data_IF_679520674441
#
_entry.id   IF_679520674441
#
_cell.length_a   1.000
_cell.length_b   1.000
_cell.length_c   1.000
_cell.angle_alpha   90.00
_cell.angle_beta   90.00
_cell.angle_gamma   90.00
#
_symmetry.space_group_name_H-M   'P 1'
#
loop_
_entity.id
_entity.type
_entity.pdbx_description
1 polymer ?
#
# COMPACT_ATOMS: atom_id res chain seq x y z
N UNK A 1 -56.26 -23.79 20.06
CA UNK A 1 -55.38 -23.36 20.92
C UNK A 1 -54.36 -22.93 20.35
N UNK A 2 -54.17 -21.97 21.45
CA UNK A 2 -53.86 -20.37 21.79
C UNK A 2 -52.72 -20.01 20.67
N UNK A 3 -53.45 -19.22 19.85
CA UNK A 3 -52.90 -18.03 19.09
C UNK A 3 -53.06 -16.44 19.48
N UNK A 4 -51.65 -16.02 20.35
CA UNK A 4 -51.97 -14.53 20.87
C UNK A 4 -50.34 -14.14 21.45
N UNK A 5 -50.35 -12.75 20.84
CA UNK A 5 -49.40 -11.54 21.23
C UNK A 5 -48.08 -11.21 21.17
N UNK A 6 -47.09 -10.26 21.12
CA UNK A 6 -47.18 -8.93 21.03
C UNK A 6 -46.71 -8.55 19.91
N UNK A 7 -47.06 -7.40 19.21
CA UNK A 7 -47.10 -5.96 19.20
C UNK A 7 -46.51 -5.09 19.38
N UNK A 8 -45.15 -4.33 18.49
CA UNK A 8 -45.61 -3.16 18.14
C UNK A 8 -44.34 -2.03 17.37
N UNK A 9 -45.28 -2.00 16.24
CA UNK A 9 -44.86 -0.14 16.17
C UNK A 9 -43.27 0.64 16.26
N UNK A 10 -43.46 1.57 14.74
CA UNK A 10 -42.58 2.59 14.86
C UNK A 10 -41.43 2.35 13.66
N UNK A 11 -40.94 3.48 13.08
CA UNK A 11 -40.70 4.56 12.25
C UNK A 11 -40.59 4.14 10.98
N UNK A 12 -41.46 5.79 9.80
CA UNK A 12 -40.94 5.44 8.74
C UNK A 12 -39.85 6.35 9.00
N UNK A 13 -39.04 6.80 7.84
CA UNK A 13 -38.29 7.64 7.32
C UNK A 13 -37.29 7.84 5.75
N UNK A 14 -38.54 8.06 4.85
CA UNK A 14 -37.75 8.08 3.44
C UNK A 14 -36.30 9.27 3.69
N UNK A 15 -35.61 9.32 3.07
CA UNK A 15 -34.20 9.96 3.07
C UNK A 15 -34.50 10.11 0.89
N UNK A 16 -34.85 11.57 0.57
CA UNK A 16 -34.60 11.56 -0.73
C UNK A 16 -32.84 12.49 -0.67
N UNK A 17 -32.09 11.75 -1.46
CA UNK A 17 -31.00 12.97 -1.79
C UNK A 17 -31.12 12.88 -3.30
N UNK A 18 -31.37 14.39 -3.98
CA UNK A 18 -31.24 14.83 -5.09
C UNK A 18 -30.50 15.77 -5.11
N UNK A 19 -29.23 16.02 -5.64
CA UNK A 19 -28.27 16.78 -6.52
C UNK A 19 -28.02 18.03 -6.28
N UNK A 20 -26.86 18.40 -6.32
CA UNK A 20 -26.10 19.04 -6.66
C UNK A 20 -24.77 19.11 -7.31
N UNK A 21 -24.49 19.10 -8.33
CA UNK A 21 -23.27 19.59 -9.52
C UNK A 21 -23.40 20.53 -10.45
N UNK A 22 -23.21 21.40 -10.78
CA UNK A 22 -23.22 22.72 -12.02
C UNK A 22 -22.02 22.07 -12.84
N UNK A 23 -22.40 22.65 -13.98
CA UNK A 23 -21.84 23.07 -14.77
C UNK A 23 -22.27 23.23 -16.36
N UNK A 24 -22.94 24.90 -16.79
CA UNK A 24 -22.98 25.03 -17.65
C UNK A 24 -23.00 24.87 -18.99
N UNK A 25 -23.67 24.65 -20.08
CA UNK A 25 -24.29 25.44 -21.19
C UNK A 25 -22.87 24.78 -22.55
N UNK A 26 -23.74 24.43 -23.90
CA UNK A 26 -23.63 25.16 -24.84
C UNK A 26 -24.38 24.40 -25.96
N UNK A 27 -25.25 25.94 -26.91
CA UNK A 27 -25.88 25.13 -27.86
C UNK A 27 -25.55 24.65 -28.94
N UNK A 28 -25.65 23.57 -29.81
CA UNK A 28 -26.17 23.78 -31.36
C UNK A 28 -27.41 22.86 -31.73
N UNK A 29 -28.52 23.87 -32.15
CA UNK A 29 -29.15 22.74 -32.97
C UNK A 29 -29.24 22.55 -34.10
N UNK A 30 -29.66 21.21 -34.40
CA UNK A 30 -30.32 21.18 -36.07
C UNK A 30 -31.58 20.02 -35.92
N UNK A 31 -32.95 21.19 -36.31
CA UNK A 31 -33.57 19.88 -37.21
C UNK A 31 -33.31 18.94 -38.14
N UNK A 32 -33.77 17.56 -38.03
CA UNK A 32 -33.67 16.89 -39.48
C UNK A 32 -34.96 15.68 -39.17
N UNK A 33 -36.32 16.69 -39.28
CA UNK A 33 -37.17 15.58 -40.15
C UNK A 33 -36.91 15.00 -41.37
N UNK A 34 -36.88 13.74 -41.42
CA UNK A 34 -38.25 13.13 -42.33
C UNK A 34 -38.23 11.61 -42.53
N UNK A 35 -39.90 11.33 -42.47
CA UNK A 35 -39.96 10.22 -43.28
C UNK A 35 -39.68 8.72 -43.43
N UNK A 36 -40.65 8.03 -42.94
CA UNK A 36 -40.56 6.51 -43.36
C UNK A 36 -39.95 5.79 -44.55
N UNK A 37 -39.25 5.46 -44.89
CA UNK A 37 -39.14 4.22 -46.11
C UNK A 37 -38.88 2.97 -46.45
N UNK A 38 -39.47 1.82 -46.19
CA UNK A 38 -38.43 0.63 -46.13
C UNK A 38 -38.82 0.34 -47.86
N UNK A 39 -38.01 -0.16 -48.88
CA UNK A 39 -37.71 -1.53 -48.65
C UNK A 39 -36.75 -2.47 -48.83
N UNK A 40 -37.02 -3.61 -49.25
CA UNK A 40 -36.11 -4.61 -49.87
C UNK A 40 -34.74 -5.61 -49.34
N UNK A 41 -35.30 -7.19 -49.69
CA UNK A 41 -34.24 -7.75 -49.33
C UNK A 41 -33.28 -7.85 -49.72
N UNK A 42 -32.22 -7.64 -48.79
CA UNK A 42 -30.66 -8.27 -49.32
C UNK A 42 -30.11 -9.62 -48.54
N UNK A 43 -29.40 -10.29 -49.09
CA UNK A 43 -29.19 -11.79 -49.32
C UNK A 43 -28.33 -11.40 -47.81
N UNK A 44 -28.43 -11.70 -46.90
CA UNK A 44 -26.81 -12.28 -46.12
C UNK A 44 -26.13 -12.87 -46.39
N UNK A 45 -25.03 -12.61 -47.10
CA UNK A 45 -23.74 -13.17 -47.03
C UNK A 45 -23.10 -13.09 -45.30
N UNK A 46 -23.22 -14.07 -45.02
CA UNK A 46 -22.14 -14.66 -43.79
C UNK A 46 -20.67 -14.34 -43.99
N UNK A 47 -20.09 -12.73 -43.66
CA UNK A 47 -18.92 -12.58 -43.29
C UNK A 47 -18.39 -12.48 -41.87
N UNK A 48 -18.26 -13.86 -41.93
CA UNK A 48 -17.16 -14.11 -40.26
C UNK A 48 -16.39 -13.20 -40.13
N UNK A 49 -16.82 -12.03 -39.55
CA UNK A 49 -15.47 -11.42 -38.69
C UNK A 49 -14.50 -12.20 -37.52
N UNK A 50 -13.31 -12.75 -37.90
CA UNK A 50 -12.56 -12.46 -36.80
C UNK A 50 -12.25 -11.70 -35.90
N UNK A 51 -12.63 -11.41 -34.56
CA UNK A 51 -12.82 -10.50 -33.69
C UNK A 51 -10.86 -10.34 -33.39
N UNK A 52 -9.99 -10.00 -34.00
CA UNK A 52 -8.71 -10.36 -33.03
C UNK A 52 -8.73 -9.26 -32.19
N UNK A 53 -8.76 -9.92 -31.32
CA UNK A 53 -8.40 -9.31 -30.16
C UNK A 53 -7.36 -8.60 -29.78
N UNK A 54 -6.75 -7.37 -29.63
CA UNK A 54 -5.45 -6.92 -29.38
C UNK A 54 -5.62 -6.46 -27.84
N UNK A 55 -5.00 -7.09 -27.51
CA UNK A 55 -4.58 -6.93 -26.19
C UNK A 55 -3.60 -5.78 -26.14
N UNK A 56 -4.19 -4.59 -25.84
CA UNK A 56 -3.26 -3.21 -25.23
C UNK A 56 -2.49 -3.95 -24.16
N UNK A 57 -1.21 -3.67 -24.19
CA UNK A 57 -0.17 -3.45 -23.16
C UNK A 57 -0.27 -2.79 -22.11
N UNK A 58 -0.74 -2.63 -21.22
CA UNK A 58 -1.19 -1.58 -20.29
C UNK A 58 0.08 -1.13 -19.50
N UNK A 59 0.93 0.43 -20.19
CA UNK A 59 2.37 0.70 -19.81
C UNK A 59 2.02 0.53 -17.99
N UNK A 60 2.89 -0.26 -17.76
CA UNK A 60 3.07 -0.46 -15.86
C UNK A 60 3.85 0.93 -16.30
N UNK A 61 3.08 2.26 -15.57
CA UNK A 61 3.68 2.94 -15.10
C UNK A 61 5.20 2.77 -13.99
N UNK A 62 6.16 2.41 -14.28
CA UNK A 62 7.06 2.13 -13.73
C UNK A 62 7.36 3.46 -13.28
N UNK A 63 6.51 3.53 -12.25
CA UNK A 63 6.86 4.78 -11.11
C UNK A 63 8.46 5.32 -11.45
N UNK A 64 8.90 6.52 -12.04
CA UNK A 64 10.50 6.09 -12.08
C UNK A 64 11.34 6.28 -10.99
N UNK A 65 12.32 5.27 -10.56
CA UNK A 65 12.85 4.96 -9.37
C UNK A 65 14.23 5.92 -9.55
N UNK A 66 13.85 7.36 -9.27
CA UNK A 66 14.35 8.14 -9.43
C UNK A 66 15.60 8.35 -7.74
N UNK A 67 16.22 7.24 -7.60
CA UNK A 67 16.93 7.22 -6.47
C UNK A 67 17.96 8.29 -6.87
N UNK A 68 17.85 9.74 -7.00
CA UNK A 68 18.81 10.83 -6.43
C UNK A 68 20.13 10.31 -5.00
N UNK A 69 20.85 9.32 -5.82
CA UNK A 69 21.69 9.20 -5.31
C UNK A 69 22.58 10.45 -4.42
N UNK A 70 22.30 10.89 -3.31
CA UNK A 70 23.16 12.08 -2.68
C UNK A 70 24.03 11.23 -1.66
N UNK A 71 24.71 10.73 -1.95
CA UNK A 71 26.96 10.43 -1.44
C UNK A 71 27.27 11.28 -1.35
N UNK A 72 26.74 12.24 0.04
CA UNK A 72 28.39 13.31 0.12
C UNK A 72 27.67 12.72 2.14
N UNK A 73 29.11 12.82 2.10
CA UNK A 73 29.53 12.73 3.58
C UNK A 73 28.43 11.65 4.45
N UNK A 74 29.72 10.57 4.81
CA UNK A 74 30.35 10.60 6.04
C UNK A 74 30.89 8.46 5.77
N UNK A 75 31.79 8.57 5.44
CA UNK A 75 32.62 7.01 5.29
C UNK A 75 32.74 6.39 6.62
N UNK A 76 32.47 7.50 8.26
CA UNK A 76 32.92 7.33 8.95
C UNK A 76 31.58 6.10 10.02
N UNK A 77 30.74 5.91 9.09
CA UNK A 77 29.39 4.76 9.74
C UNK A 77 30.02 3.54 9.12
N UNK A 78 29.33 2.50 10.01
CA UNK A 78 29.69 1.19 9.78
C UNK A 78 29.12 0.21 8.11
N UNK A 79 29.99 -0.28 7.66
CA UNK A 79 30.18 -0.80 6.53
C UNK A 79 28.42 -0.60 5.78
N UNK A 80 27.41 -1.08 6.45
CA UNK A 80 26.31 -1.62 6.59
C UNK A 80 24.72 -0.55 6.25
N UNK A 81 25.20 0.77 6.61
CA UNK A 81 24.54 1.78 6.35
C UNK A 81 24.49 2.73 5.78
N UNK A 82 23.46 3.26 4.98
CA UNK A 82 23.37 4.03 3.86
C UNK A 82 21.96 4.94 3.98
N UNK A 83 22.64 6.42 3.99
CA UNK A 83 21.08 7.28 4.16
C UNK A 83 20.87 7.31 2.66
N UNK A 84 19.06 7.40 2.56
CA UNK A 84 18.00 7.35 1.74
C UNK A 84 17.17 8.43 2.01
N UNK A 85 17.04 9.30 0.82
CA UNK A 85 15.75 10.00 0.69
C UNK A 85 13.91 9.18 0.34
N UNK A 86 13.22 9.68 1.21
CA UNK A 86 12.10 8.62 0.83
C UNK A 86 10.43 9.98 0.29
N UNK A 87 10.16 9.65 -0.63
CA UNK A 87 9.18 10.43 -0.96
C UNK A 87 7.63 9.67 -0.58
N UNK A 88 6.95 9.94 0.37
CA UNK A 88 5.60 8.96 0.95
C UNK A 88 4.51 10.00 0.84
N UNK A 89 2.94 9.18 0.55
CA UNK A 89 2.34 10.49 1.30
C UNK A 89 1.79 10.84 2.70
N UNK A 90 2.16 9.79 3.03
CA UNK A 90 2.17 10.10 4.70
C UNK A 90 3.65 8.75 5.62
N UNK A 91 3.32 9.45 6.49
CA UNK A 91 3.86 8.68 7.48
C UNK A 91 4.24 7.48 8.39
N UNK A 92 3.05 7.01 7.41
CA UNK A 92 2.28 5.10 8.06
C UNK A 92 4.08 4.48 7.85
N UNK A 93 4.02 3.83 9.08
CA UNK A 93 5.21 2.71 9.10
C UNK A 93 5.26 1.48 8.14
N UNK A 94 3.98 1.54 7.66
CA UNK A 94 4.01 0.14 6.76
C UNK A 94 4.47 1.14 4.64
N UNK A 95 4.30 2.22 4.92
CA UNK A 95 4.82 3.18 3.72
C UNK A 95 6.56 3.29 3.88
N UNK A 96 6.60 3.80 5.05
CA UNK A 96 7.83 3.88 5.08
C UNK A 96 9.23 2.46 5.29
N UNK A 97 8.39 1.33 5.57
CA UNK A 97 8.90 0.60 5.31
C UNK A 97 9.20 -0.24 4.19
N UNK A 98 8.11 0.07 3.02
CA UNK A 98 8.22 -0.58 1.44
C UNK A 98 9.14 0.75 1.21
N UNK A 99 9.36 1.69 0.75
CA UNK A 99 10.39 2.57 0.45
C UNK A 99 11.63 2.24 0.71
N UNK A 100 11.92 2.40 2.51
CA UNK A 100 13.05 2.08 2.72
C UNK A 100 13.71 0.58 2.17
N UNK A 101 12.94 0.26 2.71
CA UNK A 101 13.29 -1.64 2.64
C UNK A 101 13.27 -2.17 1.21
N UNK A 102 12.61 -1.66 0.55
CA UNK A 102 12.33 -2.19 -0.97
C UNK A 102 11.58 -2.93 -1.10
N UNK A 103 10.36 -3.37 0.19
CA UNK A 103 9.99 -4.91 0.64
C UNK A 103 8.92 -4.53 0.06
N UNK A 104 8.13 -5.54 -0.57
CA UNK A 104 6.46 -5.37 -1.50
C UNK A 104 5.50 -5.33 0.14
N UNK A 105 4.44 -5.03 -0.43
CA UNK A 105 3.76 -3.76 0.64
C UNK A 105 2.83 -5.20 0.92
N UNK A 106 2.50 -6.68 0.38
CA UNK A 106 2.04 -7.44 0.74
C UNK A 106 3.16 -8.60 1.57
N UNK A 107 4.08 -8.29 1.65
CA UNK A 107 5.02 -9.21 2.30
C UNK A 107 5.12 -8.72 3.59
N UNK A 108 4.96 -6.95 3.89
CA UNK A 108 5.43 -6.17 4.98
C UNK A 108 3.51 -6.11 5.71
N UNK A 109 2.74 -6.61 4.97
CA UNK A 109 1.50 -7.18 5.81
C UNK A 109 1.73 -8.68 6.17
N UNK A 110 2.55 -9.39 5.41
CA UNK A 110 2.31 -10.65 6.17
C UNK A 110 3.06 -10.47 7.71
N UNK A 111 4.60 -10.05 7.51
CA UNK A 111 5.77 -9.31 8.64
C UNK A 111 4.55 -9.17 10.03
N UNK A 112 3.90 -8.16 9.53
CA UNK A 112 2.81 -7.69 10.62
C UNK A 112 1.89 -8.76 10.75
N UNK A 113 1.28 -9.58 10.47
CA UNK A 113 0.92 -10.23 10.73
C UNK A 113 1.32 -11.36 11.77
N UNK A 114 2.52 -12.03 11.48
CA UNK A 114 3.60 -12.50 12.01
C UNK A 114 4.22 -11.74 13.22
N UNK A 115 4.03 -10.62 13.23
CA UNK A 115 4.25 -9.89 14.56
C UNK A 115 5.90 -9.47 14.29
N UNK A 116 6.63 -9.69 13.29
CA UNK A 116 7.68 -9.69 13.13
C UNK A 116 8.14 -7.53 13.12
N UNK A 117 7.47 -6.99 12.75
CA UNK A 117 8.06 -5.35 12.78
C UNK A 117 7.68 -4.65 14.30
N UNK A 118 8.82 -4.32 14.93
CA UNK A 118 8.82 -3.53 15.99
C UNK A 118 9.61 -1.85 15.59
N UNK A 119 8.74 -1.08 16.56
CA UNK A 119 9.15 0.21 16.81
C UNK A 119 9.49 0.79 17.99
N UNK A 120 10.98 1.07 18.42
CA UNK A 120 11.36 1.34 19.33
C UNK A 120 11.58 0.10 20.46
N UNK A 121 11.92 -0.97 19.78
CA UNK A 121 11.85 -2.06 20.12
C UNK A 121 10.80 -2.75 20.95
N UNK A 122 9.55 -2.24 20.63
CA UNK A 122 8.20 -2.68 20.94
C UNK A 122 7.16 -3.31 19.63
N UNK A 123 6.80 -4.55 19.96
CA UNK A 123 5.44 -5.09 18.69
C UNK A 123 4.40 -3.95 18.49
N UNK A 124 4.96 -3.82 17.16
CA UNK A 124 3.65 -2.53 16.90
C UNK A 124 2.56 -3.56 16.62
N UNK A 125 1.23 -3.00 17.26
CA UNK A 125 -0.21 -3.76 17.45
C UNK A 125 -0.79 -2.67 16.55
N UNK A 126 -0.78 -1.93 15.62
CA UNK A 126 -1.45 -0.89 14.60
C UNK A 126 -0.59 -0.95 13.42
N UNK A 127 -1.30 -1.30 12.14
CA UNK A 127 -0.47 -1.22 11.34
C UNK A 127 -0.26 0.26 10.34
N UNK A 128 -1.28 1.04 10.74
CA UNK A 128 -1.35 2.46 10.11
C UNK A 128 -0.42 3.46 11.23
N UNK A 129 0.37 2.68 12.06
CA UNK A 129 1.04 3.59 13.26
C UNK A 129 1.97 4.67 12.60
N UNK A 130 2.25 5.65 13.13
CA UNK A 130 2.76 6.96 12.67
C UNK A 130 4.10 6.86 12.64
N UNK A 131 5.02 7.31 12.11
CA UNK A 131 6.48 7.59 12.71
C UNK A 131 6.74 8.84 13.22
N UNK A 132 7.45 9.13 14.21
CA UNK A 132 8.36 10.54 14.02
C UNK A 132 9.45 10.53 14.05
N UNK A 133 10.20 11.55 13.84
CA UNK A 133 11.45 12.02 13.56
C UNK A 133 12.06 11.26 15.10
N UNK A 134 13.16 10.09 15.24
CA UNK A 134 14.54 9.44 15.87
C UNK A 134 13.44 8.46 16.16
N UNK A 135 12.72 7.94 15.46
CA UNK A 135 12.04 6.59 15.77
C UNK A 135 12.66 5.69 14.82
N UNK A 136 12.87 4.07 15.64
CA UNK A 136 13.47 3.24 14.99
C UNK A 136 12.58 1.88 14.65
N UNK A 137 12.45 2.06 13.47
CA UNK A 137 11.30 0.58 13.00
C UNK A 137 12.54 -0.39 12.12
N UNK A 138 12.05 -1.58 13.43
CA UNK A 138 12.86 -3.27 12.75
C UNK A 138 12.11 -4.08 11.85
N UNK A 139 12.10 -4.48 11.15
CA UNK A 139 12.13 -5.75 10.82
C UNK A 139 12.68 -7.07 10.94
N UNK A 140 12.31 -8.40 11.53
CA UNK A 140 12.78 -9.07 12.12
C UNK A 140 12.71 -10.01 10.88
N UNK A 141 13.80 -10.43 10.41
CA UNK A 141 14.10 -11.76 9.78
C UNK A 141 14.11 -12.82 9.89
N UNK A 142 14.59 -13.25 11.14
CA UNK A 142 14.72 -14.45 11.86
C UNK A 142 16.46 -14.60 12.60
N UNK A 143 16.30 -15.85 13.19
CA UNK A 143 17.33 -15.99 14.10
C UNK A 143 18.94 -15.78 13.31
N UNK A 144 20.20 -16.19 13.76
CA UNK A 144 21.31 -16.15 12.81
C UNK A 144 21.37 -17.70 13.22
N UNK A 145 22.15 -17.92 11.68
CA UNK A 145 22.43 -19.14 11.60
C UNK A 145 23.81 -19.63 12.08
N UNK A 146 24.83 -18.57 12.11
CA UNK A 146 25.87 -18.48 13.34
C UNK A 146 25.60 -18.79 14.91
N UNK A 147 24.69 -17.95 15.60
CA UNK A 147 24.60 -17.46 17.05
C UNK A 147 22.64 -17.26 17.00
N UNK A 148 22.24 -18.83 17.69
CA UNK A 148 20.82 -18.73 18.14
C UNK A 148 20.22 -17.61 18.42
N UNK A 149 21.33 -17.32 19.51
CA UNK A 149 20.95 -15.84 20.74
C UNK A 149 20.43 -14.78 20.28
N UNK A 150 21.04 -14.43 18.59
CA UNK A 150 21.38 -12.79 17.88
C UNK A 150 19.96 -13.42 16.99
N UNK A 151 19.55 -12.09 16.48
CA UNK A 151 18.54 -11.89 15.89
C UNK A 151 19.41 -11.09 14.59
N UNK A 152 18.70 -11.58 13.23
CA UNK A 152 19.03 -10.62 12.14
C UNK A 152 17.90 -9.86 11.88
N UNK A 153 17.79 -8.28 11.88
CA UNK A 153 16.72 -7.57 11.46
C UNK A 153 17.25 -6.64 10.29
N UNK A 154 16.14 -5.78 9.96
CA UNK A 154 16.58 -4.77 8.84
C UNK A 154 15.78 -3.70 9.82
N UNK A 155 16.61 -2.07 10.30
CA UNK A 155 16.33 -1.02 10.91
C UNK A 155 16.62 0.14 10.06
N UNK A 156 15.07 0.68 10.37
CA UNK A 156 15.45 2.09 9.45
C UNK A 156 15.03 3.08 10.88
N UNK A 157 16.14 4.20 10.80
CA UNK A 157 16.02 5.08 11.54
C UNK A 157 15.72 6.22 10.90
N UNK A 158 14.65 7.31 11.79
CA UNK A 158 14.39 8.25 10.95
C UNK A 158 14.83 9.58 11.06
N UNK A 159 15.56 10.13 10.40
CA UNK A 159 16.92 11.33 10.50
C UNK A 159 15.77 12.86 10.71
N UNK A 160 15.32 12.71 9.37
CA UNK A 160 14.27 13.93 8.75
C UNK A 160 13.13 13.82 8.54
N UNK A 161 12.02 14.83 8.68
CA UNK A 161 10.53 14.85 7.79
C UNK A 161 10.47 16.09 7.37
N UNK A 162 10.75 16.36 5.91
CA UNK A 162 10.60 17.76 5.44
C UNK A 162 9.17 17.82 4.40
N UNK A 163 8.39 18.30 5.11
CA UNK A 163 6.85 18.36 4.32
C UNK A 163 6.73 19.35 2.79
N UNK A 164 6.66 18.54 1.30
CA UNK A 164 6.81 19.08 0.55
C UNK A 164 4.94 19.54 0.42
N UNK A 165 4.74 19.92 -0.96
CA UNK A 165 2.87 20.35 -1.17
C UNK A 165 2.12 19.49 -1.30
N UNK A 166 2.58 18.22 -2.14
CA UNK A 166 2.29 17.33 -2.46
C UNK A 166 2.34 15.85 -1.91
N UNK A 167 3.75 16.32 -1.27
CA UNK A 167 4.31 14.91 -0.32
C UNK A 167 5.45 14.90 0.55
N UNK A 168 5.63 14.12 1.41
CA UNK A 168 6.33 14.39 2.47
C UNK A 168 7.77 13.52 2.57
N UNK A 169 9.20 14.13 2.17
CA UNK A 169 10.40 13.76 1.99
C UNK A 169 11.01 13.22 3.04
N UNK A 170 11.29 12.32 3.96
CA UNK A 170 11.52 11.59 4.65
C UNK A 170 13.18 11.30 4.76
N UNK A 171 13.97 11.52 5.47
CA UNK A 171 15.56 11.19 4.93
C UNK A 171 15.50 10.14 6.10
N UNK A 172 16.19 8.85 5.88
CA UNK A 172 16.21 7.69 6.71
C UNK A 172 17.37 7.14 6.26
N UNK A 173 18.33 6.76 7.89
CA UNK A 173 19.11 5.75 7.58
C UNK A 173 18.90 4.44 7.76
N UNK A 174 19.59 3.85 6.90
CA UNK A 174 18.74 2.25 6.43
C UNK A 174 19.91 1.43 6.88
N UNK A 175 19.90 0.35 7.60
CA UNK A 175 20.58 -1.07 7.66
C UNK A 175 19.60 -2.22 6.93
N UNK A 176 20.37 -3.12 6.18
CA UNK A 176 19.71 -4.11 5.34
C UNK A 176 19.96 -4.91 6.06
N UNK A 177 20.97 -5.27 7.06
CA UNK A 177 21.74 -6.34 7.82
C UNK A 177 22.11 -5.72 9.15
N UNK A 178 21.24 -6.36 10.56
CA UNK A 178 21.46 -5.78 11.61
C UNK A 178 22.03 -6.65 12.28
N UNK A 179 22.56 -7.31 13.26
CA UNK A 179 22.54 -8.33 13.72
C UNK A 179 22.73 -7.68 15.62
N UNK A 180 21.35 -8.02 16.17
CA UNK A 180 21.45 -7.43 17.32
C UNK A 180 20.65 -8.65 18.43
N UNK A 181 21.12 -8.12 19.67
CA UNK A 181 20.79 -9.19 20.73
C UNK A 181 18.79 -9.17 20.83
N UNK A 182 18.50 -10.39 21.54
CA UNK A 182 16.62 -10.30 21.84
C UNK A 182 16.60 -9.29 22.17
N UNK A 183 15.35 -8.79 22.36
CA UNK A 183 14.59 -8.09 22.99
C UNK A 183 14.16 -7.92 24.31
N UNK A 184 14.66 -7.45 25.43
CA UNK A 184 14.43 -7.19 26.45
C UNK A 184 13.24 -7.59 26.71
N UNK A 185 11.98 -6.70 26.10
CA UNK A 185 10.64 -6.80 26.57
C UNK A 185 9.89 -7.84 26.08
N UNK A 186 9.54 -7.84 24.52
CA UNK A 186 9.18 -8.89 23.74
C UNK A 186 10.21 -9.45 22.93
N UNK A 187 10.53 -10.68 23.86
CA UNK A 187 11.54 -11.73 22.98
C UNK A 187 11.12 -12.15 21.34
N UNK A 188 11.35 -12.37 20.57
CA UNK A 188 10.90 -12.85 19.31
C UNK A 188 11.31 -14.23 19.90
N UNK A 189 10.42 -15.04 19.36
CA UNK A 189 10.06 -16.44 19.71
C UNK A 189 10.10 -17.00 18.42
N UNK A 190 10.56 -17.98 17.87
CA UNK A 190 10.46 -19.16 16.68
C UNK A 190 8.93 -19.95 16.94
N UNK A 191 9.12 -19.80 15.71
CA UNK A 191 7.38 -20.54 15.48
C UNK A 191 8.27 -22.15 15.38
N UNK A 192 7.23 -23.01 15.86
CA UNK A 192 7.98 -24.29 16.17
C UNK A 192 7.41 -24.90 14.84
N UNK A 193 7.00 -24.26 13.38
CA UNK A 193 6.10 -24.86 12.30
C UNK A 193 7.51 -24.96 11.36
N UNK A 194 8.49 -24.80 11.27
CA UNK A 194 9.94 -25.22 10.40
C UNK A 194 10.42 -26.47 10.80
N UNK A 195 10.35 -27.73 11.43
CA UNK A 195 10.95 -28.55 11.80
C UNK A 195 10.18 -30.12 11.32
N UNK A 196 9.58 -29.52 10.32
CA UNK A 196 8.71 -30.63 9.56
C UNK A 196 8.53 -30.64 8.06
N UNK A 197 10.11 -30.97 7.69
CA UNK A 197 10.42 -31.19 6.20
C UNK A 197 12.02 -32.01 6.40
#
# INVERSE_FOLDING_TARGET
MNALWRRSVISARRIIFNNYCNKQSILFNNFCSLQTLKPNNITVNNVTYSIIRQKSKKQRDIDSDDEEEFDEGDKSLSKDSKVIKLNTTSLRADGILKLGLGVSRNKIEQFFYESKIRLNGKKLLKKSTSIRIDDEVDLIKGFSPKNPDHILISRIEVLNIAAKEESISVTVRRFKNLLIENYEQDPYKKSSTDDEE
#
